data_IF_555130390210
#
_entry.id   IF_555130390210
#
_cell.length_a   1.000
_cell.length_b   1.000
_cell.length_c   1.000
_cell.angle_alpha   90.00
_cell.angle_beta   90.00
_cell.angle_gamma   90.00
#
_symmetry.space_group_name_H-M   'P 1'
#
loop_
_entity.id
_entity.type
_entity.pdbx_description
1 polymer ?
#
# COMPACT_ATOMS: atom_id res chain seq x y z
N UNK A 1 61.53 57.90 31.49
CA UNK A 1 60.08 57.14 31.16
C UNK A 1 59.28 57.20 32.14
N UNK A 2 58.16 57.58 32.98
CA UNK A 2 57.55 57.70 34.17
C UNK A 2 56.77 56.90 34.02
N UNK A 3 55.63 56.25 34.79
CA UNK A 3 55.53 56.41 36.10
C UNK A 3 54.72 55.46 36.99
N UNK A 4 54.93 54.75 38.10
CA UNK A 4 53.51 54.50 38.61
C UNK A 4 52.19 53.96 38.47
N UNK A 5 51.62 52.73 39.56
CA UNK A 5 50.08 52.22 40.01
C UNK A 5 49.92 53.09 41.10
N UNK A 6 48.62 53.16 42.05
CA UNK A 6 47.60 53.29 41.47
C UNK A 6 46.69 54.52 42.25
N UNK A 7 45.49 54.71 42.01
CA UNK A 7 44.23 54.75 43.30
C UNK A 7 42.71 55.29 42.59
N UNK A 8 41.96 54.80 43.19
CA UNK A 8 40.61 55.52 43.25
C UNK A 8 39.62 56.59 42.02
N UNK A 9 38.44 55.86 42.43
CA UNK A 9 36.93 56.67 42.55
C UNK A 9 36.95 57.58 42.15
N UNK A 10 35.37 57.92 41.41
CA UNK A 10 34.50 58.62 41.43
C UNK A 10 33.23 58.29 40.85
N UNK A 11 32.36 59.06 41.95
CA UNK A 11 31.04 58.65 41.75
C UNK A 11 29.59 59.66 40.57
N UNK A 12 29.53 58.99 39.80
CA UNK A 12 27.93 59.96 38.82
C UNK A 12 26.70 58.91 38.78
N UNK A 13 25.78 59.62 39.57
CA UNK A 13 24.39 58.70 39.44
C UNK A 13 24.04 59.94 37.85
N UNK A 14 23.10 58.90 37.68
CA UNK A 14 22.38 59.99 36.55
C UNK A 14 21.01 58.34 36.31
N UNK A 15 19.74 58.88 35.83
CA UNK A 15 18.35 57.87 36.97
C UNK A 15 17.92 56.96 36.56
N UNK A 16 17.48 56.06 37.06
CA UNK A 16 16.13 55.19 36.61
C UNK A 16 15.60 55.96 36.73
N UNK A 17 14.95 55.67 35.09
CA UNK A 17 13.59 55.81 34.71
C UNK A 17 12.45 54.68 34.45
N UNK A 18 11.57 54.26 35.20
CA UNK A 18 10.42 53.68 35.44
C UNK A 18 9.90 53.97 33.86
N UNK A 19 9.68 53.00 33.15
CA UNK A 19 9.04 52.99 31.71
C UNK A 19 7.44 52.20 32.25
N UNK A 20 6.78 51.94 33.02
CA UNK A 20 5.29 51.43 32.81
C UNK A 20 4.60 51.65 32.01
N UNK A 21 5.01 50.12 31.08
CA UNK A 21 3.85 49.98 29.60
C UNK A 21 3.38 48.83 30.25
N UNK A 22 1.70 49.58 30.31
CA UNK A 22 0.80 48.18 30.30
C UNK A 22 0.69 47.47 29.69
N UNK A 23 0.37 46.08 29.98
CA UNK A 23 0.26 44.76 28.39
C UNK A 23 -1.25 45.24 29.03
N UNK A 24 -1.76 45.25 27.62
CA UNK A 24 -3.20 45.31 27.13
C UNK A 24 -3.39 43.27 28.05
N UNK A 25 -4.51 42.73 28.88
CA UNK A 25 -4.90 41.53 29.13
C UNK A 25 -5.69 41.55 27.59
N UNK A 26 -5.40 40.36 27.27
CA UNK A 26 -5.76 40.04 25.54
C UNK A 26 -6.53 38.72 26.55
N UNK A 27 -8.20 38.88 26.63
CA UNK A 27 -8.64 38.10 26.89
C UNK A 27 -8.93 37.09 26.00
N UNK A 28 -8.29 35.05 26.55
CA UNK A 28 -8.72 34.37 26.04
C UNK A 28 -10.19 33.97 25.27
N UNK A 29 -10.26 34.57 24.16
CA UNK A 29 -11.36 33.93 23.43
C UNK A 29 -11.21 32.06 22.71
N UNK A 30 -12.35 31.49 22.86
CA UNK A 30 -11.87 30.00 22.63
C UNK A 30 -11.45 30.15 21.36
N UNK A 31 -10.45 29.69 21.13
CA UNK A 31 -9.83 29.12 19.79
C UNK A 31 -9.53 27.59 19.69
N UNK A 32 -10.35 26.84 19.78
CA UNK A 32 -10.09 25.24 20.05
C UNK A 32 -9.29 24.92 18.73
N UNK A 33 -8.05 25.46 18.17
CA UNK A 33 -7.13 24.44 17.45
C UNK A 33 -5.85 23.67 17.94
N UNK A 34 -6.30 22.67 18.65
CA UNK A 34 -5.53 21.80 19.18
C UNK A 34 -4.89 20.90 17.59
N UNK A 35 -5.44 20.71 16.04
CA UNK A 35 -5.07 20.18 15.27
C UNK A 35 -3.40 20.42 14.93
N UNK A 36 -2.37 21.61 15.37
CA UNK A 36 -1.52 21.82 14.82
C UNK A 36 -0.17 20.86 15.75
N UNK A 37 -0.41 20.26 17.15
CA UNK A 37 0.02 19.67 17.98
C UNK A 37 -0.37 18.16 17.83
N UNK A 38 -1.52 16.99 17.55
CA UNK A 38 -2.11 16.12 16.79
C UNK A 38 -0.76 15.18 15.50
N UNK A 39 -0.37 16.45 15.34
CA UNK A 39 1.09 15.26 14.04
C UNK A 39 1.95 14.84 14.74
N UNK A 40 2.20 14.66 16.24
CA UNK A 40 3.46 14.12 16.76
C UNK A 40 2.68 13.53 17.34
N UNK A 41 1.62 13.41 18.33
CA UNK A 41 0.75 12.33 18.98
C UNK A 41 -0.49 11.51 17.85
N UNK A 42 -0.42 11.82 16.37
CA UNK A 42 -1.85 10.51 16.00
C UNK A 42 -0.68 9.31 16.61
N UNK A 43 -1.58 8.29 16.71
CA UNK A 43 -0.99 6.75 17.56
C UNK A 43 -1.22 6.38 15.48
N UNK A 44 -0.19 4.99 15.53
CA UNK A 44 0.08 4.80 14.34
C UNK A 44 -0.89 4.27 13.77
N UNK A 45 -1.50 4.63 12.56
CA UNK A 45 -3.16 3.97 11.87
C UNK A 45 -3.00 2.56 11.36
N UNK A 46 -0.96 2.27 10.87
CA UNK A 46 -1.36 0.98 11.03
C UNK A 46 -1.92 -0.12 12.19
N UNK A 47 -1.65 0.71 13.51
CA UNK A 47 -1.92 -0.50 14.30
C UNK A 47 -3.28 0.25 14.58
N UNK A 48 -4.28 1.40 14.09
CA UNK A 48 -5.49 1.31 14.26
C UNK A 48 -6.51 0.46 13.71
N UNK A 49 -6.08 0.08 12.10
CA UNK A 49 -6.40 -0.50 11.56
C UNK A 49 -6.67 -1.73 11.95
N UNK A 50 -6.10 -2.54 12.48
CA UNK A 50 -5.89 -3.59 13.25
C UNK A 50 -7.11 -3.58 14.21
N UNK A 51 -6.61 -2.76 15.44
CA UNK A 51 -7.69 -2.89 16.85
C UNK A 51 -9.15 -2.62 16.80
N UNK A 52 -9.29 -1.74 15.25
CA UNK A 52 -10.99 -1.12 14.70
C UNK A 52 -11.72 -2.60 14.00
N UNK A 53 -10.82 -3.66 13.90
CA UNK A 53 -11.36 -4.05 12.89
C UNK A 53 -11.88 -5.89 13.83
N UNK A 54 -13.47 -6.50 13.28
CA UNK A 54 -14.04 -6.91 14.31
C UNK A 54 -14.10 -8.00 12.64
N UNK A 55 -13.80 -9.61 13.13
CA UNK A 55 -14.12 -11.08 12.30
C UNK A 55 -15.37 -11.07 12.19
N UNK A 56 -16.50 -11.53 11.46
CA UNK A 56 -17.61 -11.77 11.02
C UNK A 56 -17.51 -13.47 12.17
N UNK A 57 -17.97 -13.07 13.38
CA UNK A 57 -18.20 -14.65 14.27
C UNK A 57 -19.11 -15.30 13.65
N UNK A 58 -19.10 -16.82 13.78
CA UNK A 58 -20.47 -17.35 13.28
C UNK A 58 -21.19 -17.21 14.17
N UNK A 59 -22.62 -17.54 13.34
CA UNK A 59 -23.84 -17.75 13.94
C UNK A 59 -24.01 -18.25 15.44
N UNK A 60 -23.71 -18.04 15.92
CA UNK A 60 -23.89 -18.66 17.06
C UNK A 60 -23.45 -17.60 19.27
N UNK A 61 -22.85 -16.53 18.64
CA UNK A 61 -22.10 -16.19 20.22
C UNK A 61 -22.92 -14.72 19.94
N UNK A 62 -23.29 -13.91 21.31
CA UNK A 62 -24.46 -13.18 21.46
C UNK A 62 -25.38 -12.67 20.64
N UNK A 63 -26.33 -12.83 21.45
CA UNK A 63 -27.75 -12.70 20.87
C UNK A 63 -28.40 -11.18 21.50
N UNK A 64 -29.49 -10.34 20.24
CA UNK A 64 -30.53 -9.11 20.59
C UNK A 64 -29.92 -8.04 20.12
N UNK A 65 -29.96 -7.66 18.80
CA UNK A 65 -29.89 -6.85 18.14
C UNK A 65 -31.03 -7.05 17.56
N UNK A 66 -31.82 -5.48 17.66
CA UNK A 66 -33.01 -5.52 16.33
C UNK A 66 -33.02 -5.20 15.18
N UNK A 67 -34.07 -6.13 14.52
CA UNK A 67 -33.96 -6.00 13.39
C UNK A 67 -34.57 -4.13 12.62
N UNK A 68 -33.94 -3.03 12.59
CA UNK A 68 -34.53 -2.06 11.58
C UNK A 68 -34.71 -2.31 10.24
N UNK A 69 -35.54 -2.73 9.46
CA UNK A 69 -35.61 -3.04 8.28
C UNK A 69 -36.09 -1.69 7.11
N UNK A 70 -34.46 -1.12 6.79
CA UNK A 70 -34.70 -0.27 5.92
C UNK A 70 -34.67 -0.68 4.34
N UNK A 71 -35.73 -0.40 3.68
CA UNK A 71 -36.03 -0.51 2.06
C UNK A 71 -35.23 0.08 1.32
N UNK A 72 -34.58 -0.45 0.39
CA UNK A 72 -33.92 0.07 -0.74
C UNK A 72 -34.68 0.71 -1.67
N UNK A 73 -34.65 2.45 -1.29
CA UNK A 73 -35.67 3.13 -2.79
C UNK A 73 -34.51 3.37 -3.62
N UNK A 74 -35.78 2.50 -4.76
CA UNK A 74 -35.13 2.71 -6.41
C UNK A 74 -34.89 4.05 -6.97
N UNK A 75 -34.25 4.55 -7.94
CA UNK A 75 -33.72 5.54 -7.87
C UNK A 75 -33.92 5.60 -9.51
N UNK A 76 -35.25 6.33 -9.95
CA UNK A 76 -36.22 6.60 -11.17
C UNK A 76 -35.11 6.87 -12.35
N UNK A 77 -34.87 6.52 -13.51
CA UNK A 77 -33.92 6.28 -14.69
C UNK A 77 -34.85 7.47 -15.77
N UNK A 78 -34.41 8.99 -15.71
CA UNK A 78 -35.03 9.40 -17.05
C UNK A 78 -34.06 9.36 -18.12
N UNK A 79 -33.81 8.77 -18.95
CA UNK A 79 -33.38 8.81 -19.88
C UNK A 79 -33.67 9.63 -21.27
N UNK A 80 -32.76 10.83 -20.96
CA UNK A 80 -32.88 11.72 -22.03
C UNK A 80 -31.31 10.96 -23.13
N UNK A 81 -31.72 10.93 -24.36
CA UNK A 81 -31.03 9.96 -25.06
C UNK A 81 -30.49 11.56 -25.98
N UNK A 82 -29.72 11.96 -25.69
CA UNK A 82 -28.69 12.89 -25.97
C UNK A 82 -27.31 12.03 -26.89
N UNK A 83 -27.55 11.40 -28.16
CA UNK A 83 -26.59 10.42 -29.46
C UNK A 83 -25.59 11.69 -29.85
N UNK A 84 -24.28 11.95 -28.88
CA UNK A 84 -23.05 12.39 -29.28
C UNK A 84 -22.61 11.33 -29.70
N UNK A 85 -22.24 12.15 -31.31
CA UNK A 85 -21.94 10.68 -32.47
C UNK A 85 -19.85 11.53 -32.19
N UNK A 86 -19.26 10.57 -31.02
CA UNK A 86 -17.93 10.71 -30.77
C UNK A 86 -17.03 10.09 -31.82
N UNK A 87 -16.62 10.79 -32.88
CA UNK A 87 -15.76 10.28 -33.74
C UNK A 87 -14.72 9.71 -32.82
N UNK A 88 -14.12 8.37 -32.64
CA UNK A 88 -12.64 8.16 -32.17
C UNK A 88 -11.81 7.89 -33.14
N UNK A 89 -11.21 9.27 -33.34
CA UNK A 89 -9.62 9.54 -33.98
C UNK A 89 -9.05 8.32 -33.71
N UNK A 90 -8.56 7.20 -34.34
CA UNK A 90 -7.42 6.19 -33.65
C UNK A 90 -6.11 7.21 -33.45
N UNK A 91 -6.32 7.02 -32.23
CA UNK A 91 -4.93 7.59 -31.62
C UNK A 91 -3.89 6.12 -31.69
N UNK A 92 -2.66 6.48 -32.61
CA UNK A 92 -1.60 5.52 -33.08
C UNK A 92 -0.87 5.61 -31.65
N UNK A 93 -1.04 4.37 -31.21
CA UNK A 93 -0.78 4.06 -29.39
C UNK A 93 0.74 3.26 -29.69
N UNK A 94 1.28 4.24 -28.97
CA UNK A 94 3.22 3.67 -28.96
C UNK A 94 2.93 2.05 -28.17
N UNK A 95 3.97 1.69 -29.06
CA UNK A 95 3.75 0.15 -28.85
C UNK A 95 5.27 0.27 -27.70
N UNK A 96 5.23 -0.12 -26.47
CA UNK A 96 6.32 -0.13 -25.27
C UNK A 96 7.93 -1.14 -26.03
N UNK A 97 8.65 -0.51 -25.92
CA UNK A 97 9.96 -1.34 -26.09
C UNK A 97 10.35 -2.62 -24.96
N UNK A 98 10.09 -3.80 -25.53
CA UNK A 98 10.77 -4.96 -25.16
C UNK A 98 11.74 -5.14 -24.35
N UNK A 99 11.91 -4.71 -23.19
CA UNK A 99 13.33 -5.06 -22.78
C UNK A 99 13.73 -6.14 -21.59
N UNK A 100 14.46 -6.51 -21.57
CA UNK A 100 14.90 -7.29 -20.22
C UNK A 100 15.23 -6.06 -18.63
N UNK A 101 14.57 -6.63 -18.14
CA UNK A 101 14.15 -6.26 -16.74
C UNK A 101 15.46 -6.53 -16.12
N UNK A 102 16.44 -7.10 -16.27
CA UNK A 102 17.95 -7.62 -15.32
C UNK A 102 18.93 -6.81 -15.78
N UNK A 103 18.62 -6.66 -17.59
CA UNK A 103 19.67 -5.33 -17.64
C UNK A 103 19.04 -3.93 -17.49
N UNK A 104 20.18 -3.10 -17.29
CA UNK A 104 20.36 -1.54 -17.19
C UNK A 104 20.17 -0.70 -18.26
N UNK A 105 18.51 -0.59 -18.92
CA UNK A 105 18.40 -0.28 -19.93
C UNK A 105 18.46 1.84 -19.67
N UNK A 106 18.41 2.34 -20.48
CA UNK A 106 18.15 3.98 -20.44
C UNK A 106 16.84 4.11 -19.79
N UNK A 107 16.54 5.25 -19.25
CA UNK A 107 15.30 6.25 -18.24
C UNK A 107 14.43 5.88 -19.68
N UNK A 108 13.08 5.44 -18.99
CA UNK A 108 12.07 5.25 -19.82
C UNK A 108 11.25 6.54 -20.12
N UNK A 109 10.77 6.96 -21.37
CA UNK A 109 10.25 7.73 -22.08
C UNK A 109 9.59 8.44 -21.38
N UNK A 110 9.13 9.74 -20.88
CA UNK A 110 7.92 10.51 -20.61
C UNK A 110 6.58 10.16 -21.52
N UNK A 111 5.31 10.17 -21.07
CA UNK A 111 4.17 10.67 -21.73
C UNK A 111 3.91 11.77 -22.86
N UNK A 112 3.42 11.42 -23.87
CA UNK A 112 3.51 12.33 -24.67
C UNK A 112 2.82 13.60 -24.10
N UNK A 113 3.05 15.00 -24.02
CA UNK A 113 1.54 15.90 -23.80
C UNK A 113 0.13 15.48 -25.02
N UNK A 114 -1.33 16.38 -24.63
CA UNK A 114 -1.91 15.67 -25.18
C UNK A 114 -2.29 16.63 -26.22
N UNK A 115 -2.11 16.73 -27.65
CA UNK A 115 -2.33 17.62 -28.53
C UNK A 115 -3.30 17.88 -28.62
N UNK A 116 -3.15 19.21 -28.42
CA UNK A 116 -4.65 20.15 -28.92
C UNK A 116 -4.95 20.27 -30.48
N UNK A 117 -5.37 19.35 -31.13
CA UNK A 117 -5.38 19.68 -32.52
C UNK A 117 -6.73 20.91 -32.84
N UNK A 118 -6.52 21.79 -33.70
CA UNK A 118 -7.24 23.02 -33.89
C UNK A 118 -8.04 22.09 -35.24
N UNK A 119 -9.10 22.83 -35.55
CA UNK A 119 -10.26 22.21 -36.22
C UNK A 119 -9.99 22.29 -37.45
N UNK A 120 -10.65 20.52 -38.16
CA UNK A 120 -10.47 20.60 -39.44
C UNK A 120 -11.34 20.07 -39.74
N UNK A 121 -12.40 20.98 -40.88
CA UNK A 121 -13.62 20.38 -41.57
C UNK A 121 -13.35 19.18 -42.47
N UNK A 122 -14.05 17.96 -42.11
CA UNK A 122 -14.49 17.00 -42.73
C UNK A 122 -15.60 16.73 -43.52
N UNK A 123 -15.30 16.86 -45.26
CA UNK A 123 -16.45 16.25 -46.20
C UNK A 123 -16.77 15.35 -46.02
N UNK A 124 -18.11 14.47 -46.25
CA UNK A 124 -18.66 13.77 -46.19
C UNK A 124 -18.29 12.89 -47.56
N UNK A 125 -17.79 11.55 -47.58
CA UNK A 125 -17.41 10.62 -48.95
C UNK A 125 -16.50 9.68 -48.44
N UNK A 126 -16.40 8.53 -48.40
CA UNK A 126 -17.63 7.58 -48.38
C UNK A 126 -18.08 6.19 -47.80
N UNK A 127 -19.36 5.38 -47.66
CA UNK A 127 -19.57 4.54 -46.53
C UNK A 127 -20.11 3.07 -47.44
N UNK A 128 -19.61 2.09 -47.55
CA UNK A 128 -20.44 1.44 -48.34
C UNK A 128 -19.69 -0.72 -47.63
N UNK A 129 -21.25 -1.20 -47.34
CA UNK A 129 -21.45 -1.97 -47.02
C UNK A 129 -21.35 -3.12 -47.66
N UNK A 130 -20.59 -4.99 -47.22
CA UNK A 130 -21.39 -6.01 -48.04
C UNK A 130 -21.97 -7.52 -46.84
N UNK A 131 -22.14 -7.71 -47.01
CA UNK A 131 -22.97 -8.70 -46.40
C UNK A 131 -23.53 -10.41 -46.91
N UNK A 132 -23.75 -11.32 -46.05
CA UNK A 132 -24.45 -12.68 -46.31
C UNK A 132 -23.48 -13.62 -47.88
N UNK A 133 -23.10 -14.72 -47.65
CA UNK A 133 -23.97 -16.30 -47.29
C UNK A 133 -22.87 -17.10 -46.54
N UNK A 134 -23.32 -18.23 -46.02
CA UNK A 134 -24.01 -18.75 -44.72
C UNK A 134 -23.56 -20.07 -44.20
N UNK A 135 -24.30 -20.20 -42.99
CA UNK A 135 -24.42 -21.63 -43.01
C UNK A 135 -23.48 -22.86 -42.77
N UNK A 136 -23.03 -23.49 -41.84
CA UNK A 136 -22.53 -24.37 -41.44
C UNK A 136 -22.51 -25.55 -40.50
N UNK A 137 -23.62 -26.04 -40.20
CA UNK A 137 -23.97 -27.59 -38.69
C UNK A 137 -23.54 -27.25 -37.74
N UNK A 138 -24.34 -28.02 -36.71
CA UNK A 138 -24.04 -27.89 -35.45
C UNK A 138 -23.57 -29.52 -34.66
N UNK A 139 -22.70 -29.85 -34.19
CA UNK A 139 -22.90 -30.89 -33.53
C UNK A 139 -22.09 -30.86 -32.35
N UNK A 140 -21.93 -31.69 -31.13
CA UNK A 140 -21.67 -31.67 -30.14
C UNK A 140 -21.84 -33.00 -29.30
N UNK A 141 -21.18 -33.44 -28.15
CA UNK A 141 -19.74 -34.01 -28.42
C UNK A 141 -19.70 -35.19 -28.15
N UNK A 142 -18.38 -35.87 -28.36
CA UNK A 142 -17.80 -37.12 -27.83
C UNK A 142 -17.10 -37.20 -26.68
N UNK A 143 -16.88 -37.95 -25.60
CA UNK A 143 -16.10 -37.63 -25.05
C UNK A 143 -14.44 -38.06 -25.19
N UNK A 144 -13.87 -37.24 -25.01
CA UNK A 144 -12.12 -37.19 -25.54
C UNK A 144 -11.83 -36.89 -23.92
N UNK A 145 -11.13 -37.78 -23.86
CA UNK A 145 -10.15 -37.93 -22.32
C UNK A 145 -8.99 -36.68 -22.17
N UNK A 146 -9.24 -35.99 -21.31
CA UNK A 146 -7.98 -34.97 -20.46
C UNK A 146 -6.71 -34.73 -21.31
N UNK A 147 -6.84 -34.15 -22.35
CA UNK A 147 -5.46 -33.60 -22.99
C UNK A 147 -5.19 -32.40 -22.56
N UNK A 148 -3.98 -32.34 -21.73
CA UNK A 148 -3.29 -30.85 -22.03
C UNK A 148 -4.17 -29.54 -22.33
N UNK A 149 -4.70 -29.21 -22.39
CA UNK A 149 -5.46 -27.99 -22.81
C UNK A 149 -4.15 -26.79 -22.56
N UNK A 150 -4.16 -26.74 -23.87
CA UNK A 150 -3.11 -25.29 -24.53
C UNK A 150 -3.02 -24.10 -23.92
N UNK A 151 -2.39 -23.20 -23.34
CA UNK A 151 -3.63 -22.10 -22.79
C UNK A 151 -3.77 -20.82 -23.61
N UNK A 152 -4.95 -20.61 -23.76
CA UNK A 152 -5.23 -19.50 -24.64
C UNK A 152 -4.28 -17.73 -24.65
N UNK A 153 -3.56 -17.67 -26.39
CA UNK A 153 -2.95 -16.61 -26.00
C UNK A 153 -3.35 -15.36 -25.55
N UNK A 154 -2.48 -14.80 -24.94
CA UNK A 154 -2.49 -13.40 -24.37
C UNK A 154 -2.96 -12.10 -25.66
N UNK A 155 -3.91 -11.14 -25.02
CA UNK A 155 -4.14 -10.18 -25.81
C UNK A 155 -2.99 -9.05 -25.48
N UNK A 156 -2.76 -7.96 -26.01
CA UNK A 156 -1.99 -6.25 -26.22
C UNK A 156 -2.85 -6.03 -24.94
N UNK A 157 -1.71 -5.29 -24.00
CA UNK A 157 -2.20 -4.27 -22.68
C UNK A 157 -2.12 -3.28 -22.63
N UNK A 158 -3.15 -2.14 -22.76
CA UNK A 158 -2.56 -0.61 -22.65
C UNK A 158 -2.60 -0.16 -21.37
N UNK A 159 -1.13 0.30 -21.29
CA UNK A 159 -1.25 1.03 -19.67
C UNK A 159 -0.34 2.22 -20.04
N UNK A 160 -0.70 3.19 -19.00
CA UNK A 160 0.18 5.16 -19.11
C UNK A 160 0.63 5.18 -20.76
N UNK A 161 -0.97 4.91 -21.25
CA UNK A 161 -0.58 5.63 -23.03
C UNK A 161 0.22 4.63 -24.06
N UNK A 162 0.90 3.47 -23.32
CA UNK A 162 1.67 2.56 -24.11
C UNK A 162 1.13 1.14 -24.43
N UNK A 163 1.36 0.57 -25.44
CA UNK A 163 0.57 -0.96 -25.78
C UNK A 163 1.81 -1.96 -25.80
N UNK A 164 1.43 -2.99 -24.62
CA UNK A 164 3.03 -3.82 -24.04
C UNK A 164 2.15 -5.21 -25.00
N UNK A 165 2.87 -5.78 -25.89
CA UNK A 165 2.82 -6.89 -26.71
C UNK A 165 2.29 -7.90 -25.56
N UNK A 166 2.32 -9.26 -26.21
CA UNK A 166 2.35 -10.86 -25.67
C UNK A 166 3.63 -11.00 -25.68
N UNK A 167 4.20 -11.61 -24.43
CA UNK A 167 5.87 -12.25 -24.13
C UNK A 167 6.51 -11.22 -24.21
N UNK A 168 5.88 -9.84 -23.64
CA UNK A 168 7.43 -9.14 -23.45
C UNK A 168 7.39 -8.35 -22.25
N UNK A 169 8.65 -7.98 -21.88
CA UNK A 169 8.59 -6.85 -20.57
C UNK A 169 9.24 -5.56 -21.05
N UNK A 170 8.42 -4.65 -20.00
CA UNK A 170 9.11 -3.72 -20.45
C UNK A 170 8.91 -2.43 -19.08
N UNK A 171 9.53 -0.89 -18.96
CA UNK A 171 9.11 0.09 -18.61
C UNK A 171 8.16 1.10 -18.50
N UNK A 172 7.52 1.12 -18.06
CA UNK A 172 6.85 2.31 -18.55
C UNK A 172 6.81 3.81 -17.66
N UNK A 173 6.54 5.03 -17.88
CA UNK A 173 6.88 6.36 -17.05
C UNK A 173 5.02 6.99 -16.06
N UNK A 174 5.11 6.70 -15.47
CA UNK A 174 3.73 6.59 -14.55
C UNK A 174 4.79 8.32 -13.57
N UNK A 175 3.96 9.50 -13.61
CA UNK A 175 4.10 10.85 -12.96
C UNK A 175 2.51 11.02 -12.69
N UNK A 176 2.57 11.70 -11.39
CA UNK A 176 1.18 11.87 -10.74
C UNK A 176 1.22 13.75 -11.14
N UNK A 177 1.97 14.12 -12.27
CA UNK A 177 1.92 15.32 -13.12
C UNK A 177 1.44 16.72 -12.27
N UNK A 178 1.58 16.49 -10.75
CA UNK A 178 1.50 17.66 -9.66
C UNK A 178 3.10 18.31 -9.39
N UNK A 179 3.98 18.17 -10.24
CA UNK A 179 5.01 18.73 -9.53
C UNK A 179 4.98 19.71 -10.85
N UNK A 180 6.30 20.72 -10.42
CA UNK A 180 6.41 22.27 -11.46
C UNK A 180 6.59 21.88 -12.37
N UNK A 181 6.74 21.96 -13.74
CA UNK A 181 7.09 21.92 -14.67
C UNK A 181 8.44 22.20 -15.45
N UNK A 182 9.50 20.89 -15.72
CA UNK A 182 10.73 21.13 -16.03
C UNK A 182 11.58 19.91 -14.46
N UNK A 183 10.39 20.11 -13.16
CA UNK A 183 11.05 18.91 -12.03
C UNK A 183 10.22 17.67 -11.81
N UNK A 184 9.48 17.81 -12.84
CA UNK A 184 8.79 16.46 -12.78
C UNK A 184 9.49 15.07 -12.52
N UNK A 185 9.59 14.38 -11.69
CA UNK A 185 9.80 12.96 -11.38
C UNK A 185 9.18 11.86 -12.06
N UNK A 186 9.31 10.92 -13.03
CA UNK A 186 9.01 9.54 -13.01
C UNK A 186 9.17 8.63 -12.16
N UNK A 187 8.35 8.23 -11.44
CA UNK A 187 8.17 6.98 -10.96
C UNK A 187 8.20 5.67 -12.40
N UNK A 188 9.38 4.69 -12.28
CA UNK A 188 9.48 3.74 -12.96
C UNK A 188 8.60 2.59 -12.68
N UNK A 189 7.48 2.23 -13.64
CA UNK A 189 6.30 1.39 -13.55
C UNK A 189 7.02 -0.12 -14.61
N UNK A 190 7.21 -1.45 -13.88
CA UNK A 190 7.70 -2.44 -14.33
C UNK A 190 6.31 -3.21 -15.05
N UNK A 191 6.82 -3.65 -16.21
CA UNK A 191 5.39 -4.67 -16.51
C UNK A 191 5.89 -5.29 -17.28
N UNK A 192 5.14 -6.77 -16.83
CA UNK A 192 5.55 -8.20 -17.57
C UNK A 192 4.11 -9.00 -18.18
N UNK A 193 4.62 -8.48 -19.62
CA UNK A 193 3.10 -9.21 -20.43
C UNK A 193 2.91 -10.59 -21.03
N UNK A 194 2.55 -11.73 -20.09
CA UNK A 194 2.67 -13.14 -20.58
C UNK A 194 2.53 -13.58 -21.94
N UNK A 195 3.01 -14.70 -22.75
CA UNK A 195 2.26 -15.45 -23.96
C UNK A 195 1.14 -15.36 -23.97
N UNK A 196 0.44 -16.20 -22.53
CA UNK A 196 -0.53 -16.28 -22.30
C UNK A 196 -2.09 -15.71 -21.63
N UNK A 197 -2.54 -16.19 -22.09
CA UNK A 197 -4.17 -15.25 -20.78
C UNK A 197 -3.93 -15.72 -19.60
N UNK A 198 -4.29 -14.89 -18.74
CA UNK A 198 -4.68 -14.87 -17.33
C UNK A 198 -4.50 -13.54 -16.52
N UNK A 199 -4.99 -13.19 -14.99
CA UNK A 199 -5.01 -11.95 -14.42
C UNK A 199 -4.12 -11.55 -14.58
N UNK A 200 -3.88 -10.16 -13.84
CA UNK A 200 -3.61 -9.19 -13.97
C UNK A 200 -2.68 -8.67 -12.24
N UNK A 201 -1.71 -9.01 -11.72
CA UNK A 201 -1.54 -9.19 -10.71
C UNK A 201 -0.54 -7.48 -10.30
N UNK A 202 -1.18 -6.76 -9.54
CA UNK A 202 -0.22 -5.27 -9.29
C UNK A 202 0.37 -5.35 -8.08
N UNK A 203 1.68 -5.43 -7.77
CA UNK A 203 2.62 -4.87 -6.68
C UNK A 203 2.71 -3.53 -6.51
N UNK A 204 2.33 -2.68 -5.06
CA UNK A 204 3.31 -1.40 -4.72
C UNK A 204 4.15 -1.78 -3.34
N UNK A 205 5.24 -0.58 -3.55
CA UNK A 205 5.44 -1.07 -2.92
C UNK A 205 6.46 0.94 -2.28
N UNK A 206 6.78 1.17 -1.30
CA UNK A 206 7.32 2.59 -0.71
C UNK A 206 6.07 3.29 -0.97
N UNK A 207 5.24 2.99 -0.97
CA UNK A 207 4.09 4.46 -0.81
C UNK A 207 4.42 4.80 0.74
N UNK A 208 4.82 4.19 1.37
CA UNK A 208 5.34 5.18 2.49
C UNK A 208 7.27 5.39 1.90
N UNK A 209 7.54 6.17 2.06
CA UNK A 209 8.91 6.17 1.17
C UNK A 209 10.11 5.33 2.17
N UNK A 210 9.69 5.11 3.69
CA UNK A 210 10.98 4.99 4.42
C UNK A 210 10.81 3.11 4.09
N UNK A 211 9.87 2.43 3.44
CA UNK A 211 9.93 0.81 3.73
C UNK A 211 10.31 0.25 2.76
N UNK A 212 11.40 -0.08 3.09
CA UNK A 212 13.23 -0.01 1.94
C UNK A 212 12.44 -1.98 1.56
N UNK A 213 12.25 -2.59 2.30
CA UNK A 213 11.97 -4.18 2.05
C UNK A 213 11.20 -4.55 0.49
N UNK A 214 10.12 -4.14 0.84
CA UNK A 214 8.65 -4.03 -0.18
C UNK A 214 9.46 -3.60 -1.76
N UNK A 215 10.10 -2.74 -1.43
CA UNK A 215 10.97 -2.45 -3.10
C UNK A 215 11.95 -3.47 -3.63
N UNK A 216 12.58 -4.01 -3.17
CA UNK A 216 13.28 -5.57 -3.06
C UNK A 216 12.65 -6.60 -3.24
N UNK A 217 11.66 -7.03 -2.48
CA UNK A 217 10.34 -7.96 -2.96
C UNK A 217 10.12 -7.82 -4.27
N UNK A 218 9.74 -6.47 -4.84
CA UNK A 218 9.29 -6.25 -5.58
C UNK A 218 9.82 -6.31 -7.10
N UNK A 219 11.13 -6.05 -6.97
CA UNK A 219 12.50 -6.04 -8.06
C UNK A 219 12.86 -7.47 -7.88
N UNK A 220 12.59 -8.04 -7.22
CA UNK A 220 13.78 -10.13 -7.24
C UNK A 220 11.93 -10.67 -7.91
N UNK A 221 11.09 -11.03 -7.62
CA UNK A 221 9.81 -11.13 -7.82
C UNK A 221 9.59 -10.46 -9.95
N UNK A 222 9.76 -9.68 -9.82
CA UNK A 222 9.28 -8.66 -11.27
C UNK A 222 10.41 -9.19 -12.71
N UNK A 223 11.79 -9.25 -11.65
CA UNK A 223 13.27 -9.31 -12.54
C UNK A 223 13.29 -11.24 -12.79
N UNK A 224 12.79 -12.23 -12.17
CA UNK A 224 12.47 -13.44 -11.96
C UNK A 224 11.70 -13.51 -12.83
N UNK A 225 10.39 -12.89 -13.62
CA UNK A 225 9.78 -13.39 -14.40
C UNK A 225 10.10 -13.48 -15.70
N UNK A 226 9.69 -14.69 -16.44
CA UNK A 226 9.76 -15.00 -17.96
C UNK A 226 8.08 -14.55 -18.89
N UNK A 227 8.34 -13.50 -19.49
CA UNK A 227 7.06 -13.08 -20.25
C UNK A 227 6.21 -14.62 -21.21
N UNK A 228 7.65 -15.23 -21.72
CA UNK A 228 7.22 -16.13 -22.09
C UNK A 228 6.79 -18.21 -21.59
N UNK A 229 6.96 -17.60 -20.31
CA UNK A 229 6.02 -18.85 -19.31
C UNK A 229 5.40 -17.81 -18.18
N UNK A 230 4.97 -16.80 -18.75
CA UNK A 230 3.82 -16.20 -18.05
C UNK A 230 2.46 -16.35 -18.29
N UNK A 231 1.24 -16.65 -17.84
CA UNK A 231 0.04 -16.80 -18.03
C UNK A 231 -0.41 -15.16 -17.21
N UNK A 232 -1.15 -14.37 -18.15
CA UNK A 232 -1.77 -13.05 -17.45
C UNK A 232 -0.23 -11.68 -17.66
N UNK A 233 -0.68 -11.17 -16.62
CA UNK A 233 0.51 -9.96 -16.63
C UNK A 233 0.44 -9.24 -14.97
N UNK A 234 1.88 -9.29 -14.93
CA UNK A 234 2.11 -8.23 -13.77
C UNK A 234 2.89 -6.97 -13.85
N UNK A 235 2.54 -6.46 -13.02
CA UNK A 235 2.90 -5.09 -12.81
C UNK A 235 3.18 -4.85 -11.43
N UNK A 236 4.69 -3.82 -11.73
CA UNK A 236 5.61 -3.42 -10.33
C UNK A 236 5.36 -2.07 -10.45
N UNK A 237 5.04 -1.47 -9.35
CA UNK A 237 5.92 -0.33 -8.90
C UNK A 237 6.14 -0.34 -7.66
N UNK A 238 7.73 -0.39 -7.29
CA UNK A 238 8.98 -0.44 -6.46
C UNK A 238 8.73 0.58 -5.59
N UNK A 239 8.56 1.90 -5.91
CA UNK A 239 8.66 3.20 -5.20
C UNK A 239 7.75 4.13 -5.76
N UNK A 240 6.40 3.90 -4.72
CA UNK A 240 5.16 5.00 -5.40
C UNK A 240 5.73 6.43 -4.62
N UNK A 241 5.60 6.51 -3.22
CA UNK A 241 6.52 7.54 -2.86
C UNK A 241 7.51 8.14 -3.23
N UNK A 242 8.05 8.22 -4.41
CA UNK A 242 9.59 8.76 -4.94
C UNK A 242 10.31 9.97 -3.81
N UNK A 243 9.38 10.79 -3.28
CA UNK A 243 9.40 11.74 -2.49
C UNK A 243 10.18 11.61 -1.53
N UNK A 244 9.37 10.56 -0.99
CA UNK A 244 9.37 10.22 0.77
C UNK A 244 10.70 9.29 0.88
N UNK A 245 10.80 8.58 -0.52
CA UNK A 245 12.16 7.52 -0.57
C UNK A 245 13.10 8.21 -0.89
N UNK A 246 13.26 9.59 -1.53
CA UNK A 246 14.61 10.44 -1.37
C UNK A 246 14.91 10.60 -0.21
N UNK A 247 13.85 10.75 0.60
CA UNK A 247 14.26 11.83 1.76
C UNK A 247 14.12 10.59 3.23
N UNK A 248 14.17 8.88 3.05
CA UNK A 248 13.91 8.31 4.09
C UNK A 248 12.41 8.94 4.83
N UNK A 249 11.16 8.84 4.08
CA UNK A 249 10.05 9.60 4.86
C UNK A 249 8.94 8.75 4.57
N UNK A 250 8.18 8.03 5.58
CA UNK A 250 6.89 8.04 5.46
C UNK A 250 5.53 8.70 4.53
N UNK A 251 5.85 10.23 4.76
CA UNK A 251 4.84 10.79 4.32
C UNK A 251 5.40 11.82 3.20
N UNK A 252 4.44 12.69 2.32
CA UNK A 252 4.52 13.05 1.70
C UNK A 252 5.65 14.77 1.96
N UNK A 253 5.84 15.09 0.91
CA UNK A 253 6.54 16.91 0.74
C UNK A 253 5.28 17.27 1.82
N UNK A 254 4.49 17.55 1.96
CA UNK A 254 3.61 18.45 2.81
C UNK A 254 3.34 17.42 3.82
N UNK A 255 3.69 17.04 4.63
CA UNK A 255 3.69 15.54 5.63
C UNK A 255 2.41 14.75 5.33
N UNK A 256 1.37 14.41 4.64
CA UNK A 256 0.24 13.71 4.24
C UNK A 256 0.70 12.56 4.17
N UNK A 257 0.08 11.45 5.22
CA UNK A 257 0.35 9.96 4.85
C UNK A 257 -0.33 9.80 3.48
N UNK A 258 0.39 9.32 2.15
CA UNK A 258 -0.27 9.01 1.44
C UNK A 258 -1.71 7.98 0.97
N UNK A 259 -1.52 6.83 2.39
CA UNK A 259 -2.30 5.60 2.33
C UNK A 259 -3.60 6.06 3.32
N UNK A 260 -3.50 7.68 3.18
CA UNK A 260 -5.04 7.90 4.12
C UNK A 260 -5.84 8.49 2.95
N UNK A 261 -5.13 8.83 1.30
CA UNK A 261 -5.97 9.66 0.69
C UNK A 261 -6.76 8.93 -0.52
N UNK A 262 -6.25 7.29 -0.53
CA UNK A 262 -6.59 6.71 -2.16
C UNK A 262 -8.34 6.66 -2.06
N UNK A 263 -9.21 6.81 -2.88
CA UNK A 263 -8.83 5.97 -4.55
C UNK A 263 -8.45 7.46 -4.71
N UNK A 264 -8.38 8.82 -3.97
CA UNK A 264 -7.83 10.24 -4.27
C UNK A 264 -9.07 10.69 -5.47
N UNK A 265 -8.39 12.12 -5.04
CA UNK A 265 -9.46 13.00 -5.93
C UNK A 265 -8.32 13.93 -6.96
N UNK A 266 -8.83 14.11 -8.68
CA UNK A 266 -7.95 14.71 -9.54
C UNK A 266 -7.87 16.18 -8.82
N UNK A 267 -9.02 17.12 -8.69
CA UNK A 267 -8.92 18.22 -7.72
C UNK A 267 -8.27 18.65 -6.78
N UNK A 268 -8.32 17.32 -5.56
CA UNK A 268 -7.70 17.61 -4.42
C UNK A 268 -6.68 18.18 -3.93
N UNK A 269 -5.84 17.80 -2.83
CA UNK A 269 -4.69 18.12 -2.41
C UNK A 269 -3.33 16.98 -2.85
N UNK A 270 -2.72 17.39 -2.34
CA UNK A 270 -1.28 16.56 -3.18
C UNK A 270 -1.54 15.19 -3.33
N UNK A 271 -1.26 14.89 -1.67
CA UNK A 271 -2.22 13.40 -1.82
C UNK A 271 -3.33 12.55 -2.78
N UNK A 272 -4.07 13.76 -2.34
CA UNK A 272 -5.59 13.01 -3.40
C UNK A 272 -5.02 12.80 -4.71
N UNK A 273 -4.34 13.74 -5.41
CA UNK A 273 -3.77 13.63 -6.17
C UNK A 273 -2.90 12.58 -6.74
N UNK A 274 -1.73 12.22 -6.28
CA UNK A 274 -0.82 11.30 -5.81
C UNK A 274 -1.56 10.23 -6.12
N UNK A 275 -2.88 9.85 -5.33
CA UNK A 275 -3.41 8.84 -5.11
C UNK A 275 -4.50 8.05 -6.39
N UNK A 276 -4.91 9.35 -6.50
CA UNK A 276 -6.40 9.48 -8.03
C UNK A 276 -5.43 9.20 -9.48
N UNK A 277 -3.67 9.72 -9.02
CA UNK A 277 -3.23 9.24 -10.38
C UNK A 277 -2.64 8.08 -10.46
N UNK A 278 -2.17 7.35 -9.46
CA UNK A 278 -1.59 5.61 -9.18
C UNK A 278 -3.43 5.20 -9.52
N UNK A 279 -4.70 4.85 -8.69
CA UNK A 279 -5.77 4.31 -8.79
C UNK A 279 -6.06 4.28 -10.27
N UNK A 280 -6.31 5.21 -11.07
CA UNK A 280 -7.18 5.75 -12.11
C UNK A 280 -6.52 4.81 -13.01
N UNK A 281 -5.21 5.07 -13.33
CA UNK A 281 -3.87 5.39 -14.51
C UNK A 281 -3.42 3.35 -14.14
N UNK A 282 -2.65 2.96 -13.20
CA UNK A 282 -2.84 1.72 -12.47
C UNK A 282 -3.12 0.94 -11.95
N UNK A 283 -3.59 1.24 -11.10
CA UNK A 283 -4.59 -0.04 -10.24
C UNK A 283 -5.71 0.02 -10.86
N UNK A 284 -6.64 0.35 -11.46
CA UNK A 284 -8.04 -0.24 -11.95
C UNK A 284 -7.99 -0.66 -13.39
N UNK A 285 -6.21 -1.32 -13.50
CA UNK A 285 -6.05 -2.10 -14.59
C UNK A 285 -5.91 -3.69 -14.18
N UNK A 286 -5.67 -3.83 -13.03
CA UNK A 286 -4.97 -4.89 -12.09
C UNK A 286 -6.86 -5.54 -11.50
N UNK A 287 -6.38 -7.16 -11.47
CA UNK A 287 -7.09 -8.11 -11.06
C UNK A 287 -7.19 -8.37 -9.74
N UNK A 288 -6.08 -8.63 -9.27
CA UNK A 288 -5.08 -8.47 -7.77
C UNK A 288 -4.31 -7.57 -7.45
N UNK A 289 -4.20 -7.17 -6.34
CA UNK A 289 -3.12 -6.20 -5.63
C UNK A 289 -2.52 -6.49 -4.20
N UNK A 290 -1.26 -6.75 -4.02
CA UNK A 290 -0.51 -6.80 -2.82
C UNK A 290 0.22 -5.48 -3.18
N UNK A 291 0.02 -4.92 -1.50
CA UNK A 291 0.32 -3.58 -1.00
C UNK A 291 1.35 -3.84 -0.28
N UNK A 292 2.80 -3.21 -0.72
CA UNK A 292 3.86 -4.03 0.38
C UNK A 292 4.59 -3.50 1.27
N UNK A 293 4.62 -3.40 2.90
CA UNK A 293 4.74 -2.12 4.08
C UNK A 293 5.59 -3.11 4.60
N UNK A 294 6.53 -2.11 6.00
CA UNK A 294 6.74 -2.80 6.67
C UNK A 294 6.94 -1.74 7.89
N UNK A 295 7.05 -2.19 9.29
CA UNK A 295 6.87 -1.67 10.80
C UNK A 295 7.05 -0.29 10.45
N UNK A 296 5.97 0.44 10.68
CA UNK A 296 6.29 2.15 11.02
C UNK A 296 6.61 2.33 12.27
N UNK A 297 6.97 3.33 13.04
CA UNK A 297 7.41 3.98 13.93
C UNK A 297 8.85 3.30 14.42
N UNK A 298 9.63 2.52 13.96
CA UNK A 298 10.49 1.83 14.18
C UNK A 298 10.27 0.52 14.69
N UNK A 299 8.81 0.02 14.16
CA UNK A 299 8.21 -1.44 14.88
C UNK A 299 8.84 -2.17 13.29
N UNK A 300 9.09 -3.60 14.04
CA UNK A 300 9.28 -5.03 13.16
C UNK A 300 8.14 -5.71 13.09
N UNK A 301 7.54 -6.20 11.87
CA UNK A 301 6.56 -6.88 11.80
C UNK A 301 7.44 -8.38 11.08
N UNK A 302 6.61 -8.98 11.41
CA UNK A 302 6.61 -10.75 11.05
C UNK A 302 6.47 -10.20 9.29
N UNK A 303 6.58 -11.70 8.45
CA UNK A 303 6.09 -11.82 6.90
C UNK A 303 4.15 -11.70 7.58
N UNK A 304 3.80 -11.07 6.97
CA UNK A 304 2.61 -11.56 7.66
C UNK A 304 1.75 -10.52 6.50
N UNK A 305 0.60 -11.13 5.81
CA UNK A 305 -0.54 -10.16 5.55
C UNK A 305 -1.74 -9.43 6.37
N UNK A 306 -2.11 -8.41 5.75
CA UNK A 306 -3.55 -8.01 6.63
C UNK A 306 -4.51 -8.18 5.44
N UNK A 307 -6.06 -8.57 5.81
CA UNK A 307 -6.60 -8.68 5.02
C UNK A 307 -8.19 -8.75 5.60
N UNK A 308 -8.72 -8.35 4.62
CA UNK A 308 -10.35 -8.42 5.23
C UNK A 308 -11.16 -9.53 4.82
N UNK A 309 -10.86 -10.27 5.71
CA UNK A 309 -11.65 -11.44 5.88
C UNK A 309 -13.07 -11.98 6.11
N UNK A 310 -13.76 -10.77 6.08
CA UNK A 310 -14.88 -11.13 5.44
C UNK A 310 -15.43 -10.46 4.53
N UNK A 311 -14.87 -10.17 3.61
CA UNK A 311 -14.90 -10.65 1.89
C UNK A 311 -14.52 -11.92 1.61
N UNK A 312 -15.17 -12.95 0.65
CA UNK A 312 -15.04 -14.30 0.56
C UNK A 312 -14.04 -14.34 -0.22
N UNK A 313 -13.76 -12.97 -1.43
CA UNK A 313 -13.15 -13.10 -2.58
C UNK A 313 -11.27 -12.53 -2.20
N UNK A 314 -11.26 -11.84 -0.72
CA UNK A 314 -9.98 -11.67 -0.45
C UNK A 314 -9.40 -12.97 0.44
N UNK A 315 -10.41 -13.69 0.97
CA UNK A 315 -10.32 -14.70 2.01
C UNK A 315 -9.73 -15.62 1.27
N UNK A 316 -10.27 -15.70 0.11
CA UNK A 316 -10.18 -17.24 -1.13
C UNK A 316 -8.58 -16.57 -1.48
N UNK A 317 -8.09 -15.07 -1.44
CA UNK A 317 -7.17 -14.39 -2.48
C UNK A 317 -6.11 -14.90 -1.14
N UNK A 318 -6.08 -14.94 0.22
CA UNK A 318 -5.13 -15.43 1.23
C UNK A 318 -4.41 -16.75 0.85
N UNK A 319 -5.41 -17.45 0.24
CA UNK A 319 -5.10 -19.15 0.09
C UNK A 319 -3.58 -18.77 -0.68
N UNK A 320 -3.74 -17.93 -1.44
CA UNK A 320 -2.44 -18.12 -2.50
C UNK A 320 -0.88 -17.99 -2.10
N UNK A 321 -0.79 -17.16 -0.65
CA UNK A 321 0.58 -16.68 -0.29
C UNK A 321 1.35 -18.19 0.71
N UNK A 322 0.92 -19.19 0.79
CA UNK A 322 1.56 -20.32 1.45
C UNK A 322 1.44 -20.12 2.95
N UNK A 323 2.56 -19.99 3.41
CA UNK A 323 2.51 -20.60 5.55
C UNK A 323 2.68 -18.55 5.69
N UNK A 324 2.47 -17.78 4.94
CA UNK A 324 2.05 -16.83 5.28
C UNK A 324 1.56 -16.20 6.55
N UNK A 325 1.62 -15.19 7.46
CA UNK A 325 0.74 -15.49 8.92
C UNK A 325 -0.34 -14.40 8.35
N UNK A 326 -1.25 -14.70 8.38
CA UNK A 326 -2.69 -13.70 7.77
C UNK A 326 -3.32 -12.70 9.08
N UNK A 327 -3.55 -11.81 9.35
CA UNK A 327 -4.42 -11.26 10.28
C UNK A 327 -5.71 -10.47 9.77
N UNK A 328 -6.76 -10.80 10.20
CA UNK A 328 -8.13 -9.90 10.00
C UNK A 328 -7.49 -8.54 10.03
N UNK A 329 -8.30 -7.47 8.74
CA UNK A 329 -8.35 -6.49 8.83
C UNK A 329 -9.11 -5.69 7.76
N UNK A 330 -10.46 -5.33 8.26
CA UNK A 330 -11.31 -4.49 7.42
C UNK A 330 -11.17 -3.76 6.64
N UNK A 331 -10.14 -2.80 7.30
CA UNK A 331 -9.10 -1.31 6.64
C UNK A 331 -9.99 -0.30 6.97
N UNK A 332 -9.16 0.69 6.70
CA UNK A 332 -9.31 1.82 6.55
C UNK A 332 -9.86 2.76 5.78
N UNK A 333 -10.84 3.69 5.88
CA UNK A 333 -11.13 4.39 4.46
C UNK A 333 -9.63 5.95 4.13
N UNK A 334 -9.43 5.46 3.01
CA UNK A 334 -8.31 6.33 2.56
C UNK A 334 -7.39 5.30 2.33
N UNK A 335 -7.14 4.28 2.48
CA UNK A 335 -6.35 3.01 2.31
C UNK A 335 -6.46 2.54 0.83
N UNK A 336 -5.12 2.22 -0.17
CA UNK A 336 -5.06 1.75 -1.33
C UNK A 336 -5.83 0.30 -1.22
N UNK A 337 -5.12 -0.61 -0.22
CA UNK A 337 -6.13 -1.78 -0.37
C UNK A 337 -7.56 -1.73 -0.50
N UNK A 338 -7.85 -1.28 1.00
CA UNK A 338 -9.24 -0.64 0.86
C UNK A 338 -10.33 -0.03 0.06
N UNK A 339 -9.45 1.03 -1.12
CA UNK A 339 -9.74 1.20 -2.39
C UNK A 339 -10.00 0.40 -3.24
N UNK A 340 -8.72 -0.31 -3.18
CA UNK A 340 -9.06 -1.33 -4.08
C UNK A 340 -9.95 -2.34 -4.19
N UNK A 341 -9.96 -2.81 -2.85
CA UNK A 341 -11.43 -3.83 -2.60
C UNK A 341 -13.12 -3.80 -3.30
N UNK A 342 -12.69 -1.89 -2.76
CA UNK A 342 -13.85 -1.17 -3.41
C UNK A 342 -14.33 -1.76 -4.72
N UNK A 343 -13.55 -0.95 -5.37
CA UNK A 343 -13.26 -1.04 -7.01
C UNK A 343 -12.84 -2.76 -7.33
N UNK A 344 -13.16 -3.69 -6.66
CA UNK A 344 -13.82 -5.44 -6.63
C UNK A 344 -12.14 -5.91 -7.65
N UNK A 345 -11.10 -5.17 -6.74
CA UNK A 345 -9.67 -5.75 -6.87
C UNK A 345 -9.28 -6.56 -5.75
N UNK A 346 -9.29 -8.06 -5.88
CA UNK A 346 -8.70 -8.80 -4.30
C UNK A 346 -7.97 -7.79 -4.13
N UNK A 347 -7.74 -7.76 -2.88
CA UNK A 347 -6.31 -6.70 -2.45
C UNK A 347 -5.65 -6.97 -0.69
N UNK A 348 -4.51 -7.24 -0.99
CA UNK A 348 -3.88 -7.46 0.55
C UNK A 348 -2.64 -6.47 1.20
N UNK A 349 -2.61 -6.32 2.17
CA UNK A 349 -1.64 -5.64 2.47
C UNK A 349 -0.49 -6.64 3.06
N UNK A 350 0.98 -6.55 2.48
CA UNK A 350 1.93 -7.60 3.05
C UNK A 350 2.67 -6.65 3.88
N UNK A 351 3.19 -7.01 4.99
CA UNK A 351 3.99 -6.37 6.21
C UNK A 351 5.11 -7.11 6.35
N UNK A 352 6.64 -6.70 5.93
CA UNK A 352 7.58 -7.90 6.08
C UNK A 352 8.75 -6.83 6.35
N UNK A 353 9.05 -6.88 8.08
CA UNK A 353 10.05 -6.37 8.59
C UNK A 353 10.14 -4.82 9.55
N UNK A 354 11.37 -3.82 9.39
CA UNK A 354 11.59 -2.83 9.57
C UNK A 354 11.91 -1.66 8.64
N UNK A 355 10.82 -0.53 9.02
CA UNK A 355 11.41 0.79 7.99
C UNK A 355 13.11 1.28 8.07
N UNK A 356 13.05 1.70 7.20
CA UNK A 356 14.48 1.97 7.30
C UNK A 356 15.69 1.48 6.79
N UNK A 357 15.00 -0.07 6.84
CA UNK A 357 16.40 -1.12 7.06
C UNK A 357 15.93 -2.00 5.56
N UNK A 358 17.06 -2.80 5.16
CA UNK A 358 17.07 -4.22 4.28
C UNK A 358 17.25 -5.18 5.24
N UNK A 359 16.34 -6.30 4.92
CA UNK A 359 16.15 -7.91 5.83
C UNK A 359 16.23 -8.69 4.76
N UNK A 360 17.25 -9.52 4.57
CA UNK A 360 17.10 -10.56 4.04
C UNK A 360 16.11 -11.41 3.86
N UNK A 361 15.95 -12.42 5.65
CA UNK A 361 14.74 -13.21 5.41
C UNK A 361 13.60 -12.59 5.16
N UNK A 362 13.12 -11.31 5.42
CA UNK A 362 12.03 -10.57 5.40
C UNK A 362 11.18 -10.38 3.38
N UNK A 363 12.50 -10.08 2.68
CA UNK A 363 12.38 -10.06 1.51
C UNK A 363 12.57 -11.55 0.73
N UNK A 364 13.37 -12.64 1.53
CA UNK A 364 13.26 -13.57 0.51
C UNK A 364 11.87 -14.23 1.02
N UNK A 365 11.12 -14.13 2.37
CA UNK A 365 10.04 -14.87 2.61
C UNK A 365 8.52 -14.27 2.01
N UNK A 366 8.96 -13.14 1.69
CA UNK A 366 7.90 -12.09 0.89
C UNK A 366 8.18 -12.47 -1.20
N UNK A 367 9.09 -12.72 -1.49
CA UNK A 367 9.17 -13.47 -3.00
C UNK A 367 8.87 -14.44 -2.92
N UNK A 368 8.96 -15.24 -1.60
CA UNK A 368 8.35 -16.91 -2.04
C UNK A 368 7.14 -16.53 -1.87
N UNK A 369 6.60 -15.99 -0.75
CA UNK A 369 5.00 -16.13 -0.98
C UNK A 369 4.36 -15.76 -2.54
N UNK A 370 4.84 -14.27 -2.92
CA UNK A 370 4.80 -14.03 -4.17
C UNK A 370 4.37 -14.66 -5.20
N UNK A 371 5.73 -15.54 -4.92
CA UNK A 371 6.05 -16.66 -6.03
C UNK A 371 5.34 -18.03 -6.29
N UNK A 372 4.53 -18.38 -4.81
CA UNK A 372 3.32 -19.22 -4.81
C UNK A 372 2.27 -18.47 -5.00
N UNK A 373 1.84 -17.18 -4.76
CA UNK A 373 0.64 -16.34 -5.04
C UNK A 373 0.69 -16.70 -6.44
N UNK A 374 1.27 -16.66 -7.39
CA UNK A 374 1.75 -16.42 -9.32
C UNK A 374 1.25 -18.06 -9.12
N UNK A 375 1.68 -18.94 -8.91
CA UNK A 375 1.60 -20.60 -9.12
C UNK A 375 0.30 -20.93 -8.78
N UNK A 376 -0.71 -20.75 -7.40
CA UNK A 376 -1.95 -20.70 -7.18
C UNK A 376 -2.61 -20.05 -7.86
N UNK A 377 -2.45 -19.20 -8.43
CA UNK A 377 -3.19 -18.45 -9.52
C UNK A 377 -2.64 -18.32 -10.98
N UNK A 378 -2.39 -19.81 -10.99
CA UNK A 378 -2.02 -20.38 -12.82
C UNK A 378 -1.04 -19.37 -13.25
N UNK A 379 -0.18 -18.45 -13.09
CA UNK A 379 0.23 -17.55 -13.92
C UNK A 379 1.70 -17.81 -14.19
N UNK A 380 2.41 -18.49 -13.28
CA UNK A 380 3.65 -19.57 -13.51
C UNK A 380 3.64 -20.74 -12.74
N UNK A 381 4.26 -21.96 -13.81
CA UNK A 381 4.50 -23.06 -13.59
C UNK A 381 5.92 -23.25 -12.44
N UNK A 382 5.86 -24.11 -10.96
CA UNK A 382 7.05 -24.21 -10.19
C UNK A 382 7.07 -25.85 -10.81
N UNK A 383 8.34 -26.55 -10.24
CA UNK A 383 8.40 -27.69 -10.17
C UNK A 383 7.89 -28.31 -8.95
N UNK A 384 7.10 -29.25 -8.77
CA UNK A 384 6.24 -30.13 -7.71
C UNK A 384 7.18 -29.96 -6.43
N UNK A 385 6.40 -29.09 -5.49
CA UNK A 385 6.73 -29.33 -4.25
C UNK A 385 6.06 -30.08 -3.46
N UNK A 386 6.36 -30.77 -2.35
CA UNK A 386 5.71 -31.78 -1.61
C UNK A 386 5.13 -30.93 -0.63
N UNK A 387 3.63 -30.89 -0.69
CA UNK A 387 2.57 -30.52 0.33
C UNK A 387 2.11 -29.34 -0.24
N UNK A 388 0.72 -28.59 0.09
CA UNK A 388 0.04 -28.05 0.18
C UNK A 388 0.20 -26.56 1.43
N UNK A 389 1.34 -26.05 1.33
CA UNK A 389 0.97 -25.04 2.72
C UNK A 389 0.31 -24.15 2.52
N UNK A 390 -0.76 -23.73 3.65
CA UNK A 390 -1.91 -22.92 3.98
C UNK A 390 -1.65 -21.78 4.80
N UNK A 391 -2.12 -20.77 4.75
CA UNK A 391 -1.53 -19.75 5.79
C UNK A 391 -2.09 -19.88 7.19
N UNK A 392 -1.17 -19.44 8.25
CA UNK A 392 -1.60 -19.03 9.58
C UNK A 392 -2.49 -17.97 9.87
N UNK A 393 -3.52 -18.19 10.26
CA UNK A 393 -4.17 -17.20 10.45
C UNK A 393 -4.51 -16.68 12.09
N UNK A 394 -4.51 -15.78 12.45
CA UNK A 394 -3.97 -14.94 13.99
C UNK A 394 -5.22 -13.97 14.30
N UNK A 395 -6.01 -14.34 15.34
CA UNK A 395 -6.60 -13.37 16.03
C UNK A 395 -5.47 -12.77 16.63
N UNK A 396 -5.47 -11.05 17.40
CA UNK A 396 -4.13 -10.08 17.79
C UNK A 396 -4.27 -9.58 18.39
N UNK A 397 -3.54 -9.19 19.71
CA UNK A 397 -3.99 -7.78 20.77
C UNK A 397 -2.26 -6.83 20.34
N UNK A 398 -2.72 -5.72 20.44
CA UNK A 398 -1.51 -4.87 20.61
C UNK A 398 -1.18 -5.08 22.48
N UNK A 399 -0.14 -5.08 23.01
CA UNK A 399 0.01 -4.61 24.27
C UNK A 399 0.91 -3.18 24.20
N UNK A 400 0.24 -2.54 24.89
CA UNK A 400 1.19 -1.06 24.59
C UNK A 400 1.78 -0.77 26.16
N UNK A 401 2.91 0.46 25.88
CA UNK A 401 3.27 0.78 27.12
C UNK A 401 2.94 2.00 27.59
N UNK A 402 2.43 1.51 29.30
CA UNK A 402 2.00 2.57 30.11
C UNK A 402 2.55 3.70 30.51
N UNK A 403 4.12 3.95 30.25
CA UNK A 403 5.03 4.56 30.59
C UNK A 403 6.06 5.02 29.39
N UNK A 404 6.20 6.08 29.74
CA UNK A 404 7.15 6.84 28.62
C UNK A 404 8.56 6.56 29.59
N UNK A 405 9.36 6.09 28.64
CA UNK A 405 10.70 6.21 28.69
C UNK A 405 11.76 5.40 27.74
N UNK A 406 12.89 4.99 27.56
CA UNK A 406 13.56 3.68 26.93
C UNK A 406 12.82 2.16 27.06
N UNK A 407 12.50 2.02 25.73
CA UNK A 407 12.25 0.46 25.43
C UNK A 407 13.30 -0.40 25.17
N UNK A 408 13.06 -1.14 26.58
CA UNK A 408 14.36 -2.09 26.27
C UNK A 408 13.52 -4.11 25.87
N UNK A 409 13.69 -4.52 24.58
CA UNK A 409 13.07 -5.36 24.72
C UNK A 409 13.85 -6.60 25.18
N UNK A 410 13.56 -7.73 25.71
CA UNK A 410 13.72 -9.10 26.04
C UNK A 410 13.32 -10.21 25.30
N UNK A 411 12.40 -10.12 24.64
CA UNK A 411 11.98 -11.37 23.64
C UNK A 411 12.26 -10.87 22.05
N UNK A 412 12.03 -11.51 21.20
CA UNK A 412 12.56 -11.50 20.07
C UNK A 412 11.52 -11.93 19.21
N UNK A 413 11.17 -11.13 17.55
CA UNK A 413 10.34 -11.16 16.57
C UNK A 413 9.72 -12.63 16.56
N UNK A 414 8.84 -13.00 16.87
CA UNK A 414 8.15 -14.80 16.22
C UNK A 414 8.70 -15.80 17.61
N UNK A 415 8.91 -14.87 18.84
CA UNK A 415 8.77 -15.77 19.78
C UNK A 415 7.71 -16.37 20.15
N UNK A 416 7.25 -16.93 20.56
CA UNK A 416 6.37 -18.00 21.58
C UNK A 416 6.11 -17.75 22.67
N UNK A 417 5.31 -16.97 23.67
CA UNK A 417 5.21 -16.39 24.66
C UNK A 417 4.04 -16.77 25.18
N UNK A 418 4.15 -16.64 26.98
CA UNK A 418 3.01 -17.09 27.98
C UNK A 418 2.30 -15.93 28.59
N UNK A 419 0.83 -16.56 29.21
CA UNK A 419 0.20 -15.10 29.92
C UNK A 419 0.63 -14.47 30.91
N UNK A 420 1.49 -13.40 31.11
CA UNK A 420 1.98 -12.57 32.80
C UNK A 420 3.44 -12.56 32.57
N UNK A 421 4.12 -13.34 31.39
CA UNK A 421 5.68 -13.37 30.82
C UNK A 421 5.89 -11.73 30.60
N UNK A 422 7.24 -11.78 31.15
CA UNK A 422 7.73 -10.55 30.74
C UNK A 422 8.06 -10.16 29.39
N UNK A 423 8.14 -9.31 28.61
CA UNK A 423 8.47 -8.99 27.19
C UNK A 423 9.40 -8.00 26.61
N UNK A 424 9.96 -6.92 27.89
CA UNK A 424 10.34 -6.16 28.15
C UNK A 424 10.69 -5.14 28.84
N UNK A 425 10.95 -3.99 28.98
CA UNK A 425 10.58 -2.99 30.20
C UNK A 425 11.04 -1.25 29.70
N UNK A 426 10.28 -0.97 30.03
CA UNK A 426 10.29 0.70 29.80
C UNK A 426 11.12 1.09 31.16
N UNK A 427 12.41 1.80 30.78
CA UNK A 427 13.14 2.09 31.55
C UNK A 427 13.04 3.91 31.33
N UNK A 428 13.13 4.47 32.83
CA UNK A 428 13.08 6.37 32.78
C UNK A 428 14.79 6.30 32.72
N UNK A 429 15.11 7.39 31.45
CA UNK A 429 16.31 7.44 32.00
C UNK A 429 17.10 7.99 32.94
N UNK A 430 16.57 9.21 33.95
CA UNK A 430 16.63 9.85 34.71
C UNK A 430 16.51 9.37 36.28
N UNK A 431 15.42 8.59 36.52
CA UNK A 431 15.22 8.16 37.59
C UNK A 431 15.96 6.62 38.11
N UNK A 432 15.77 5.97 37.37
CA UNK A 432 16.44 4.28 36.38
C UNK A 432 15.64 3.78 37.41
N UNK A 433 13.95 4.11 37.19
CA UNK A 433 12.70 3.56 37.48
C UNK A 433 12.57 2.63 36.38
N UNK A 434 12.21 1.27 36.20
CA UNK A 434 11.78 0.51 35.51
C UNK A 434 10.40 -0.02 35.30
N UNK A 435 9.47 0.23 34.29
CA UNK A 435 8.39 -0.43 33.93
C UNK A 435 8.05 -1.87 33.04
N UNK A 436 7.91 -2.97 33.78
CA UNK A 436 7.57 -4.34 33.12
C UNK A 436 6.45 -4.18 31.90
N UNK A 437 6.98 -4.45 30.73
CA UNK A 437 5.64 -4.53 29.85
C UNK A 437 5.77 -6.31 29.87
N UNK A 438 4.35 -6.41 30.16
CA UNK A 438 3.67 -8.36 30.32
C UNK A 438 2.86 -8.48 28.84
N UNK A 439 3.18 -9.44 28.48
CA UNK A 439 1.82 -10.67 27.82
C UNK A 439 0.45 -10.77 28.46
N UNK A 440 -0.36 -10.17 27.67
CA UNK A 440 -1.62 -10.03 28.23
C UNK A 440 -2.74 -11.62 27.70
N UNK A 441 -1.68 -12.33 26.57
CA UNK A 441 -2.37 -13.60 26.59
C UNK A 441 -1.16 -14.81 25.90
N UNK A 442 -1.49 -16.25 26.08
CA UNK A 442 -0.72 -16.46 25.63
C UNK A 442 -0.62 -16.27 23.98
N UNK A 443 0.71 -16.92 23.21
CA UNK A 443 0.39 -16.50 21.78
C UNK A 443 1.89 -16.31 20.95
N UNK A 444 1.87 -15.81 20.21
CA UNK A 444 3.17 -15.61 19.47
C UNK A 444 3.45 -14.08 19.02
N UNK A 445 4.83 -13.43 19.05
CA UNK A 445 5.17 -12.32 18.60
C UNK A 445 5.19 -12.07 17.37
N UNK A 446 4.06 -11.07 16.64
CA UNK A 446 3.99 -11.24 14.97
C UNK A 446 4.41 -10.19 14.79
N UNK A 447 4.22 -9.01 15.53
CA UNK A 447 5.09 -8.05 15.40
C UNK A 447 5.45 -7.10 16.73
N UNK A 448 6.63 -6.06 16.71
CA UNK A 448 7.03 -5.78 17.85
C UNK A 448 8.01 -3.99 17.93
N UNK A 449 7.70 -3.42 18.68
CA UNK A 449 9.19 -2.31 18.63
C UNK A 449 10.64 -2.42 18.77
N UNK A 450 10.99 -2.23 18.10
CA UNK A 450 12.46 -2.00 18.33
C UNK A 450 13.13 -1.07 19.52
N UNK A 451 14.16 -1.78 20.01
CA UNK A 451 14.48 -1.01 21.56
C UNK A 451 14.78 0.94 20.94
N UNK A 452 14.17 1.35 21.72
CA UNK A 452 13.41 3.33 21.57
C UNK A 452 13.03 3.99 22.47
N UNK A 453 12.77 4.96 22.15
CA UNK A 453 12.40 6.30 22.85
C UNK A 453 10.90 5.89 22.94
N UNK A 454 9.95 5.88 24.08
CA UNK A 454 8.53 5.37 23.78
C UNK A 454 7.77 6.43 24.83
N UNK A 455 6.49 6.45 24.53
CA UNK A 455 5.77 7.58 25.64
C UNK A 455 4.62 6.52 25.94
N UNK A 456 3.96 6.75 26.93
CA UNK A 456 2.75 6.52 27.35
C UNK A 456 1.45 5.85 26.63
N UNK A 457 0.77 5.17 26.20
CA UNK A 457 0.12 4.17 24.51
C UNK A 457 0.98 3.78 23.99
N UNK A 458 1.86 3.75 23.54
CA UNK A 458 2.52 3.12 22.72
C UNK A 458 2.32 1.71 22.38
N UNK A 459 1.93 1.65 21.19
CA UNK A 459 2.00 0.25 20.94
C UNK A 459 3.34 -0.94 20.36
N UNK A 460 3.94 -1.33 21.40
CA UNK A 460 4.99 -2.13 21.76
C UNK A 460 5.42 -3.10 21.53
N UNK A 461 3.88 -4.34 21.26
CA UNK A 461 4.37 -5.69 21.21
C UNK A 461 2.64 -6.30 20.60
N UNK A 462 2.74 -7.16 19.30
CA UNK A 462 1.59 -7.13 18.83
C UNK A 462 1.73 -8.99 18.64
N UNK A 463 1.03 -9.35 19.83
CA UNK A 463 0.72 -10.92 20.16
C UNK A 463 -0.73 -11.67 19.16
N UNK A 464 -0.30 -12.50 18.48
CA UNK A 464 -0.51 -13.19 17.14
C UNK A 464 -1.40 -14.50 18.29
N UNK A 465 -2.68 -15.19 18.18
CA UNK A 465 -3.33 -16.29 18.56
C UNK A 465 -3.68 -16.68 17.70
N UNK A 466 -3.37 -17.99 17.49
CA UNK A 466 -4.14 -18.62 16.10
C UNK A 466 -5.57 -18.94 16.21
N UNK A 467 -6.10 -18.48 15.05
CA UNK A 467 -7.52 -18.36 14.63
C UNK A 467 -7.94 -19.09 13.59
N UNK A 468 -9.66 -19.97 13.93
CA UNK A 468 -9.95 -20.31 12.30
C UNK A 468 -10.56 -19.47 11.37
N UNK A 469 -10.58 -20.26 10.39
CA UNK A 469 -10.94 -19.27 9.47
C UNK A 469 -12.65 -18.70 9.45
N UNK A 470 -12.87 -17.42 9.02
CA UNK A 470 -14.35 -16.55 9.41
C UNK A 470 -15.05 -17.30 8.90
N UNK A 471 -15.98 -18.18 8.44
CA UNK A 471 -17.31 -19.16 7.94
C UNK A 471 -16.38 -20.68 7.57
N UNK A 472 -15.05 -21.04 8.30
CA UNK A 472 -15.11 -23.08 8.08
C UNK A 472 -15.78 -23.33 9.23
#
# INVERSE_FOLDING_TARGET
MLFQRPRHSTIRHFPIWLFAAALPMVTLADTNDSSLLVAQLAEDENVEDVVRSEPRRSPGEDGDASDDEQEPSAPATDQQTQTVNTVVVPVTRKIAPNIDLKEVAPLPEPEPEPETLPGAELSAEELQVVQDTAQGETSAPEDEADAPVEPLPAESFTLLGKEVLPGTSTRLAWSPQIQIAGLSQITPVLVVNGVNAGPTLCLTGAVHGDELNGIEIIRRTMYELNPEKLSGRVIGVPIVNLTGFQQGSRYLPDRRDLNRFFPGRKDGNLADRVAYSLFENVIRHCDMLVDIHTGSLKRTNLPQLRADMNNPDVAEFTRGFDRMAVVHSSGSPGMLRTAAVQAGIRAVTMEAGESLRIQEHQIEAGVNSLNSLLEKHGMISRMFVWGDPEPVYYDSTWVRAEHGGILFSEINLGANVSEGEVLGYVADPITNEQHPIRSTSNGRIIGMAVDQVVMAGFAAYHIGTEAEVPGE
#
